data_IF_979431026944
#
_entry.id   IF_979431026944
#
_cell.length_a   1.000
_cell.length_b   1.000
_cell.length_c   1.000
_cell.angle_alpha   90.00
_cell.angle_beta   90.00
_cell.angle_gamma   90.00
#
_symmetry.space_group_name_H-M   'P 1'
#
loop_
_entity.id
_entity.type
_entity.pdbx_description
1 polymer ?
#
# COMPACT_ATOMS: atom_id res chain seq x y z
N UNK A 1 -1.72 -55.00 31.62
CA UNK A 1 -1.08 -53.79 31.92
C UNK A 1 -1.52 -52.45 31.30
N UNK A 2 -1.31 -51.78 31.84
CA UNK A 2 -2.21 -50.27 31.15
C UNK A 2 -2.43 -49.47 29.90
N UNK A 3 -3.46 -49.43 29.82
CA UNK A 3 -4.15 -48.31 28.55
C UNK A 3 -3.70 -47.48 28.97
N UNK A 4 -3.26 -46.07 27.80
CA UNK A 4 -3.37 -44.47 27.59
C UNK A 4 -4.13 -44.53 26.04
N UNK A 5 -4.37 -43.70 25.95
CA UNK A 5 -4.97 -43.12 24.30
C UNK A 5 -4.06 -42.08 23.83
N UNK A 6 -5.00 -41.44 22.82
CA UNK A 6 -3.91 -40.39 22.08
C UNK A 6 -3.13 -38.61 22.02
N UNK A 7 -2.36 -38.66 21.87
CA UNK A 7 -1.66 -37.23 21.41
C UNK A 7 -1.41 -36.85 19.78
N UNK A 8 -3.16 -36.10 19.69
CA UNK A 8 -3.06 -35.30 18.68
C UNK A 8 -2.15 -33.83 18.61
N UNK A 9 -0.93 -33.52 18.17
CA UNK A 9 -0.85 -31.88 17.37
C UNK A 9 -0.02 -32.04 16.51
N UNK A 10 -1.10 -31.01 15.46
CA UNK A 10 -0.88 -31.64 13.60
C UNK A 10 0.76 -30.75 13.56
N UNK A 11 1.88 -31.32 13.10
CA UNK A 11 3.08 -30.54 12.09
C UNK A 11 2.41 -30.15 11.02
N UNK A 12 1.88 -28.89 10.94
CA UNK A 12 1.70 -27.96 10.09
C UNK A 12 2.09 -26.65 10.52
N UNK A 13 2.97 -25.71 9.70
CA UNK A 13 3.36 -24.53 10.37
C UNK A 13 5.24 -24.66 10.50
N UNK A 14 5.66 -25.15 9.59
CA UNK A 14 6.88 -24.32 9.68
C UNK A 14 7.23 -24.05 8.07
N UNK A 15 6.43 -22.81 8.10
CA UNK A 15 6.33 -22.92 6.37
C UNK A 15 5.82 -21.55 6.20
N UNK A 16 6.09 -19.89 6.65
CA UNK A 16 6.35 -19.05 6.55
C UNK A 16 7.08 -17.92 7.36
N UNK A 17 7.76 -18.50 8.39
CA UNK A 17 8.80 -17.35 8.88
C UNK A 17 9.63 -16.94 8.13
N UNK A 18 10.16 -17.52 7.27
CA UNK A 18 11.69 -17.25 6.75
C UNK A 18 11.57 -15.70 5.09
N UNK A 19 10.55 -15.87 5.16
CA UNK A 19 9.90 -14.61 3.78
C UNK A 19 10.03 -13.37 4.56
N UNK A 20 10.39 -12.99 5.67
CA UNK A 20 10.39 -11.09 6.83
C UNK A 20 11.36 -10.98 6.41
N UNK A 21 12.38 -11.77 6.71
CA UNK A 21 13.71 -11.11 6.71
C UNK A 21 14.56 -10.76 5.16
N UNK A 22 14.19 -10.93 4.07
CA UNK A 22 14.58 -10.10 2.75
C UNK A 22 13.96 -8.93 2.85
N UNK A 23 13.45 -8.73 3.65
CA UNK A 23 13.04 -6.85 2.74
C UNK A 23 13.64 -5.08 3.52
N UNK A 24 14.84 -6.24 4.33
CA UNK A 24 15.42 -4.99 5.30
C UNK A 24 16.86 -4.49 4.15
N UNK A 25 16.57 -5.25 2.66
CA UNK A 25 17.63 -4.03 2.14
C UNK A 25 17.05 -2.74 2.23
N UNK A 26 17.50 -2.14 2.64
CA UNK A 26 17.34 -0.68 2.25
C UNK A 26 17.55 -0.08 0.81
N UNK A 27 16.45 1.19 1.08
CA UNK A 27 16.89 1.88 -0.42
C UNK A 27 18.05 2.05 0.16
N UNK A 28 18.78 1.78 -1.20
CA UNK A 28 19.81 2.54 -1.64
C UNK A 28 19.64 4.02 -2.14
N UNK A 29 20.35 5.50 -1.75
CA UNK A 29 20.15 6.80 -2.21
C UNK A 29 20.71 5.96 -3.65
N UNK A 30 21.18 5.23 -3.76
CA UNK A 30 21.67 4.85 -5.48
C UNK A 30 20.48 4.37 -6.07
N UNK A 31 19.47 5.04 -6.42
CA UNK A 31 18.38 4.22 -6.87
C UNK A 31 18.44 4.00 -8.22
N UNK A 32 18.59 2.57 -8.57
CA UNK A 32 18.83 1.93 -10.50
C UNK A 32 17.79 2.37 -10.90
N UNK A 33 16.36 2.25 -10.40
CA UNK A 33 15.14 3.03 -11.11
C UNK A 33 15.03 4.13 -11.33
N UNK A 34 16.15 5.00 -11.10
CA UNK A 34 15.98 6.41 -11.28
C UNK A 34 17.16 7.30 -11.92
N UNK A 35 17.86 6.56 -13.31
CA UNK A 35 18.89 6.74 -14.09
C UNK A 35 19.04 7.95 -14.27
N UNK A 36 17.76 9.22 -14.40
CA UNK A 36 17.64 10.12 -15.05
C UNK A 36 17.61 11.11 -13.96
N UNK A 37 18.00 10.77 -12.74
CA UNK A 37 17.88 11.21 -11.76
C UNK A 37 17.35 12.55 -11.59
N UNK A 38 16.20 13.45 -11.44
CA UNK A 38 16.15 14.70 -9.89
C UNK A 38 15.03 14.82 -9.81
N UNK A 39 14.04 13.39 -9.89
CA UNK A 39 12.88 13.67 -9.37
C UNK A 39 12.78 13.91 -7.74
N UNK A 40 12.26 14.98 -7.49
CA UNK A 40 12.48 15.85 -6.07
C UNK A 40 13.45 15.54 -5.20
N UNK A 41 14.80 15.57 -6.18
CA UNK A 41 15.92 15.54 -5.24
C UNK A 41 16.55 14.33 -4.88
N UNK A 42 15.99 12.75 -5.43
CA UNK A 42 15.84 11.37 -5.43
C UNK A 42 14.87 11.18 -4.43
N UNK A 43 13.89 12.33 -3.36
CA UNK A 43 13.04 11.99 -2.28
C UNK A 43 11.96 12.10 -3.09
N UNK A 44 11.57 11.15 -4.12
CA UNK A 44 10.17 10.82 -4.24
C UNK A 44 9.03 10.38 -3.48
N UNK A 45 9.70 8.91 -2.86
CA UNK A 45 8.80 8.96 -2.00
C UNK A 45 8.80 9.32 -0.90
N UNK A 46 9.16 10.39 -0.54
CA UNK A 46 8.59 11.44 0.71
C UNK A 46 7.21 12.14 0.11
N UNK A 47 6.92 12.13 -1.39
CA UNK A 47 6.10 13.36 -2.00
C UNK A 47 4.90 12.42 -1.70
N UNK A 48 4.42 11.44 -1.31
CA UNK A 48 3.18 11.15 -1.13
C UNK A 48 3.11 10.15 -0.05
N UNK A 49 3.74 10.90 1.00
CA UNK A 49 4.04 9.90 2.72
C UNK A 49 2.32 10.92 3.84
N UNK A 50 2.78 12.10 3.45
CA UNK A 50 1.39 12.79 3.85
C UNK A 50 -0.19 12.44 3.63
N UNK A 51 0.07 12.23 2.16
CA UNK A 51 -1.51 11.63 1.58
C UNK A 51 -1.70 10.49 2.05
N UNK A 52 -0.85 9.70 2.28
CA UNK A 52 -0.58 7.95 2.87
C UNK A 52 -1.09 7.80 4.01
N UNK A 53 -0.39 8.94 5.24
CA UNK A 53 -0.97 9.30 6.18
C UNK A 53 -2.31 9.52 6.69
N UNK A 54 -3.00 10.32 5.40
CA UNK A 54 -3.90 11.08 5.30
C UNK A 54 -4.62 9.75 5.48
N UNK A 55 -4.90 9.20 4.26
CA UNK A 55 -5.26 7.88 3.78
C UNK A 55 -5.56 6.86 4.94
N UNK A 56 -4.63 6.71 5.76
CA UNK A 56 -4.11 5.33 6.92
C UNK A 56 -4.90 6.07 7.75
N UNK A 57 -5.53 7.24 8.50
CA UNK A 57 -6.02 8.15 9.75
C UNK A 57 -7.41 7.59 9.06
N UNK A 58 -8.15 8.14 7.86
CA UNK A 58 -9.36 8.38 7.06
C UNK A 58 -10.08 7.08 7.31
N UNK A 59 -9.13 6.03 6.73
CA UNK A 59 -9.02 4.16 7.61
C UNK A 59 -9.48 4.24 8.80
N UNK A 60 -8.60 4.56 9.50
CA UNK A 60 -8.74 4.06 10.83
C UNK A 60 -10.47 4.62 11.84
N UNK A 61 -10.74 6.02 11.00
CA UNK A 61 -12.05 6.74 11.48
C UNK A 61 -13.63 6.02 10.99
N UNK A 62 -13.32 5.72 9.55
CA UNK A 62 -14.15 4.99 9.01
C UNK A 62 -14.45 3.55 10.02
N UNK A 63 -13.22 3.03 10.17
CA UNK A 63 -13.43 1.19 10.56
C UNK A 63 -14.43 2.00 12.14
N UNK A 64 -13.32 2.92 12.96
CA UNK A 64 -14.19 2.84 13.90
C UNK A 64 -15.73 3.74 14.28
N UNK A 65 -15.80 4.69 13.28
CA UNK A 65 -16.91 5.09 12.77
C UNK A 65 -17.55 4.97 11.86
N UNK A 66 -18.46 3.64 11.19
CA UNK A 66 -18.83 3.74 9.88
C UNK A 66 -20.17 4.64 9.87
N UNK A 67 -19.66 5.72 9.24
CA UNK A 67 -20.81 6.44 8.86
C UNK A 67 -20.46 7.56 7.57
N UNK A 68 -21.72 8.21 6.62
CA UNK A 68 -21.33 8.58 5.60
C UNK A 68 -20.37 9.79 5.17
N UNK A 69 -20.33 10.34 6.46
CA UNK A 69 -19.50 11.74 6.26
C UNK A 69 -17.57 11.07 6.60
N UNK A 70 -17.27 10.15 7.20
CA UNK A 70 -16.49 9.49 7.64
C UNK A 70 -15.75 8.53 6.10
N UNK A 71 -17.37 7.96 5.27
CA UNK A 71 -16.90 7.25 4.29
C UNK A 71 -16.18 8.29 3.13
N UNK A 72 -17.12 9.39 2.94
CA UNK A 72 -16.65 10.35 2.12
C UNK A 72 -15.15 11.01 2.27
N UNK A 73 -14.90 10.92 3.02
CA UNK A 73 -13.32 11.60 4.12
C UNK A 73 -12.54 10.41 3.16
N UNK A 74 -12.75 9.57 3.94
CA UNK A 74 -12.15 8.08 3.36
C UNK A 74 -11.48 7.87 2.00
N UNK A 75 -12.72 8.04 1.22
CA UNK A 75 -12.38 7.82 -0.30
C UNK A 75 -11.56 8.74 -0.98
N UNK A 76 -11.79 10.46 -0.33
CA UNK A 76 -11.30 11.78 -0.46
C UNK A 76 -9.65 11.58 -0.80
N UNK A 77 -9.12 11.46 0.70
CA UNK A 77 -8.21 10.44 1.36
C UNK A 77 -7.65 9.81 0.31
N UNK A 78 -8.15 8.63 0.12
CA UNK A 78 -7.83 7.17 -0.67
C UNK A 78 -7.36 8.16 -2.22
N UNK A 79 -8.13 8.82 -2.55
CA UNK A 79 -8.13 9.63 -4.07
C UNK A 79 -6.68 10.84 -4.10
N UNK A 80 -6.34 11.24 -2.73
CA UNK A 80 -5.66 11.98 -3.04
C UNK A 80 -4.59 11.44 -2.70
N UNK A 81 -3.98 10.03 -2.10
CA UNK A 81 -3.37 9.56 -2.12
C UNK A 81 -2.95 8.53 -3.81
N UNK A 82 -3.80 8.50 -4.73
CA UNK A 82 -3.67 7.99 -5.59
C UNK A 82 -3.01 9.01 -6.91
N UNK A 83 -3.49 10.42 -6.55
CA UNK A 83 -3.19 11.63 -7.03
C UNK A 83 -1.46 12.01 -6.89
N UNK A 84 -1.03 11.49 -5.64
CA UNK A 84 0.42 12.16 -5.22
C UNK A 84 0.95 10.77 -5.81
N UNK A 85 0.97 9.76 -5.95
CA UNK A 85 1.74 8.87 -6.92
C UNK A 85 1.37 9.36 -7.90
N UNK A 86 0.25 9.18 -8.80
CA UNK A 86 0.13 10.02 -10.49
C UNK A 86 0.93 11.12 -11.15
N UNK A 87 1.48 12.20 -9.51
CA UNK A 87 2.16 13.37 -9.71
C UNK A 87 3.35 12.84 -10.13
N UNK A 88 3.62 11.77 -9.47
CA UNK A 88 5.55 10.99 -8.81
C UNK A 88 5.88 10.61 -10.08
N UNK A 89 4.84 9.68 -10.33
CA UNK A 89 5.68 8.98 -11.28
C UNK A 89 5.28 9.85 -12.69
N UNK A 90 4.43 10.39 -12.79
CA UNK A 90 5.01 11.82 -14.14
C UNK A 90 6.31 12.57 -14.27
N UNK A 91 7.29 12.37 -13.49
CA UNK A 91 8.68 13.01 -13.24
C UNK A 91 9.75 11.64 -13.13
N UNK A 92 9.41 10.63 -12.50
CA UNK A 92 9.85 9.39 -12.54
C UNK A 92 10.14 8.33 -14.21
N UNK A 93 11.42 8.45 -14.46
CA UNK A 93 11.63 8.11 -15.51
C UNK A 93 11.09 5.97 -15.29
N UNK A 94 10.09 5.83 -16.73
CA UNK A 94 9.84 4.57 -16.32
C UNK A 94 9.06 4.08 -17.76
N UNK A 95 9.35 2.71 -17.96
CA UNK A 95 8.57 2.34 -19.09
C UNK A 95 6.94 1.88 -18.84
N UNK A 96 6.31 1.73 -17.87
CA UNK A 96 5.79 1.38 -17.62
C UNK A 96 4.91 2.35 -17.36
N UNK A 97 4.70 3.26 -17.58
CA UNK A 97 3.86 4.47 -17.84
C UNK A 97 2.22 4.69 -17.85
N UNK A 98 2.15 3.96 -19.10
CA UNK A 98 0.98 3.78 -18.85
C UNK A 98 0.15 2.82 -18.17
N UNK A 99 1.11 1.48 -18.07
CA UNK A 99 0.08 0.37 -16.96
C UNK A 99 0.40 1.23 -15.64
N UNK A 100 1.03 1.89 -15.04
CA UNK A 100 1.15 2.56 -14.10
C UNK A 100 -0.63 3.70 -14.00
N UNK A 101 -0.86 4.22 -14.90
CA UNK A 101 -1.72 5.19 -15.17
C UNK A 101 -3.18 4.89 -14.93
N UNK A 102 -3.28 3.21 -15.30
CA UNK A 102 -4.16 2.24 -16.09
C UNK A 102 -4.69 2.32 -14.51
N UNK A 103 -3.91 1.61 -13.92
CA UNK A 103 -4.08 1.27 -12.34
C UNK A 103 -4.70 1.81 -11.45
N UNK A 104 -3.87 3.60 -11.47
CA UNK A 104 -4.28 4.37 -10.78
C UNK A 104 -5.56 4.33 -10.91
N UNK A 105 -6.10 4.55 -12.64
CA UNK A 105 -7.72 5.24 -12.93
C UNK A 105 -8.54 4.13 -12.14
N UNK A 106 -7.96 3.09 -12.81
CA UNK A 106 -8.86 1.61 -12.11
C UNK A 106 -8.70 1.81 -10.26
N UNK A 107 -8.16 2.03 -9.87
CA UNK A 107 -8.02 2.47 -8.31
C UNK A 107 -9.42 3.30 -7.98
N UNK A 108 -8.67 4.36 -8.60
CA UNK A 108 -9.95 5.62 -8.42
C UNK A 108 -11.28 5.32 -8.76
N UNK A 109 -11.74 4.53 -9.84
CA UNK A 109 -13.09 3.58 -9.81
C UNK A 109 -13.45 2.74 -9.13
N UNK A 110 -12.54 1.93 -8.52
CA UNK A 110 -12.84 1.43 -7.38
C UNK A 110 -13.52 1.57 -6.26
N UNK A 111 -12.43 3.13 -5.59
CA UNK A 111 -13.06 3.53 -4.84
C UNK A 111 -14.36 4.51 -4.67
N UNK A 112 -14.40 5.24 -6.34
CA UNK A 112 -15.61 5.49 -6.43
C UNK A 112 -17.02 4.71 -6.53
N UNK A 113 -16.70 3.05 -6.83
CA UNK A 113 -17.90 2.16 -6.93
C UNK A 113 -17.89 1.70 -5.00
N UNK A 114 -16.97 2.01 -4.56
CA UNK A 114 -17.32 1.04 -3.17
C UNK A 114 -18.62 2.14 -2.57
N UNK A 115 -19.80 0.65 -1.91
CA UNK A 115 -20.74 1.81 -1.21
C UNK A 115 -19.93 2.49 0.42
N UNK A 116 -21.26 3.39 0.41
CA UNK A 116 -20.82 3.70 1.86
C UNK A 116 -21.91 3.13 2.71
N UNK A 117 -21.99 2.17 2.96
CA UNK A 117 -22.92 1.42 3.81
C UNK A 117 -22.91 1.04 5.34
#
# INVERSE_FOLDING_TARGET
>A
MKSLKPMKTRLYLIGCGAAMIALTSGCSKDNPLNPNGNCFDGNWAEQYTDELQAWSNAATIYNEEPNQANCNEYKKAAKGYLDALESIYKCVPTTSRAEIKQSINEAKAEVDSEGCD
#
